data_IF_332379478847
#
_entry.id   IF_332379478847
#
_cell.length_a   1.000
_cell.length_b   1.000
_cell.length_c   1.000
_cell.angle_alpha   90.00
_cell.angle_beta   90.00
_cell.angle_gamma   90.00
#
_symmetry.space_group_name_H-M   'P 1'
#
loop_
_entity.id
_entity.type
_entity.pdbx_description
1 polymer ?
#
# COMPACT_ATOMS: atom_id res chain seq x y z
N UNK A 1 -3.95 3.72 31.85
CA UNK A 1 -4.50 4.41 32.63
C UNK A 1 -4.07 6.03 31.90
N UNK A 2 -4.08 6.82 31.48
CA UNK A 2 -3.88 8.37 31.53
C UNK A 2 -2.76 8.74 31.37
N UNK A 3 -1.97 9.17 30.55
CA UNK A 3 -2.34 10.90 30.11
C UNK A 3 -1.44 11.12 28.59
N UNK A 4 -2.07 12.13 27.94
CA UNK A 4 -1.26 12.53 26.74
C UNK A 4 -0.55 13.54 27.27
N UNK A 5 0.49 14.02 26.58
CA UNK A 5 0.93 15.76 26.33
C UNK A 5 1.70 15.63 25.53
N UNK A 6 1.07 16.77 24.76
CA UNK A 6 1.46 17.62 23.28
C UNK A 6 1.86 19.00 23.91
N UNK A 7 3.09 19.27 23.70
CA UNK A 7 3.61 20.55 23.28
C UNK A 7 4.68 21.06 22.17
N UNK A 8 3.83 21.72 21.36
CA UNK A 8 4.76 21.89 19.90
C UNK A 8 5.72 23.02 19.76
N UNK A 9 7.02 22.84 19.23
CA UNK A 9 7.62 23.80 18.72
C UNK A 9 7.67 23.99 16.88
N UNK A 10 7.31 24.74 16.44
CA UNK A 10 7.96 24.62 14.89
C UNK A 10 9.81 25.12 14.74
N UNK A 11 10.02 23.43 14.51
CA UNK A 11 11.53 24.28 13.82
C UNK A 11 11.48 23.78 12.54
N UNK A 12 11.92 24.88 11.57
CA UNK A 12 12.45 24.82 9.95
C UNK A 12 14.03 24.20 9.95
N UNK A 13 14.01 23.37 9.45
CA UNK A 13 15.10 22.68 9.17
C UNK A 13 15.16 22.15 7.41
N UNK A 14 16.05 22.99 6.74
CA UNK A 14 15.93 22.60 5.45
C UNK A 14 16.58 21.60 5.04
N UNK A 15 16.60 20.99 3.31
CA UNK A 15 16.86 19.42 3.20
C UNK A 15 18.15 19.19 2.96
N UNK A 16 18.99 18.41 3.76
CA UNK A 16 20.42 17.83 3.69
C UNK A 16 19.74 16.57 2.46
N UNK A 17 19.59 16.83 1.11
CA UNK A 17 19.78 15.66 0.39
C UNK A 17 20.52 15.02 0.01
N UNK A 18 20.14 13.36 -0.17
CA UNK A 18 21.20 12.43 -0.15
C UNK A 18 20.40 10.77 -0.78
N UNK A 19 21.07 10.88 -2.07
CA UNK A 19 20.94 10.21 -3.31
C UNK A 19 19.69 8.57 -2.58
N UNK A 20 18.18 8.62 -3.05
CA UNK A 20 18.01 7.44 -3.49
C UNK A 20 17.85 7.18 -4.82
N UNK A 21 18.88 5.89 -5.46
CA UNK A 21 18.90 5.53 -6.47
C UNK A 21 17.22 5.03 -6.77
N UNK A 22 16.77 5.49 -7.84
CA UNK A 22 15.37 4.62 -7.63
C UNK A 22 15.17 3.26 -8.01
N UNK A 23 14.37 2.77 -7.20
CA UNK A 23 13.54 1.46 -7.05
C UNK A 23 12.05 1.85 -8.33
N UNK A 24 12.43 1.35 -9.25
CA UNK A 24 11.85 1.10 -10.08
C UNK A 24 10.35 -0.22 -10.12
N UNK A 25 9.43 -0.02 -10.54
CA UNK A 25 8.23 -1.01 -10.14
C UNK A 25 6.93 -1.18 -11.36
N UNK A 26 7.34 -1.94 -12.25
CA UNK A 26 6.85 -2.03 -12.93
C UNK A 26 6.49 -4.00 -13.18
N UNK A 27 5.35 -4.07 -12.00
CA UNK A 27 5.65 -4.93 -11.11
C UNK A 27 6.62 -4.62 -9.98
N UNK A 28 6.79 -4.27 -8.55
CA UNK A 28 7.82 -4.40 -7.99
C UNK A 28 8.06 -6.01 -8.75
N UNK A 29 9.53 -6.05 -8.53
CA UNK A 29 10.50 -7.32 -8.31
C UNK A 29 9.99 -7.95 -7.93
N UNK A 30 9.24 -8.88 -7.32
CA UNK A 30 8.81 -8.75 -6.05
C UNK A 30 9.96 -9.70 -4.74
N UNK A 31 10.44 -8.97 -4.34
CA UNK A 31 12.06 -9.32 -3.80
C UNK A 31 11.60 -9.80 -2.06
N UNK A 32 12.35 -10.92 -1.93
CA UNK A 32 12.43 -11.35 -0.83
C UNK A 32 13.33 -10.57 0.18
N UNK A 33 12.63 -9.98 1.31
CA UNK A 33 13.07 -9.45 2.29
C UNK A 33 13.84 -10.08 3.01
N UNK A 34 14.86 -9.92 3.49
CA UNK A 34 15.91 -10.34 4.64
C UNK A 34 15.57 -9.37 5.76
N UNK A 35 14.69 -9.70 6.67
CA UNK A 35 14.76 -9.15 8.08
C UNK A 35 15.92 -8.97 9.04
N UNK A 36 16.80 -8.04 9.50
CA UNK A 36 17.43 -7.71 10.50
C UNK A 36 16.94 -6.52 11.08
N UNK A 37 17.30 -6.76 12.10
CA UNK A 37 16.31 -5.78 13.30
C UNK A 37 17.01 -5.23 15.33
N UNK A 38 16.42 -4.15 15.27
CA UNK A 38 16.81 -3.54 16.77
C UNK A 38 17.14 -4.50 17.32
N UNK A 39 17.54 -3.63 19.42
CA UNK A 39 17.41 -4.38 20.34
C UNK A 39 16.64 -3.90 21.55
N UNK A 40 14.87 -4.38 21.46
CA UNK A 40 14.38 -4.18 22.88
C UNK A 40 14.42 -3.86 24.14
N UNK A 41 16.35 -3.69 23.96
CA UNK A 41 16.92 -3.31 25.18
C UNK A 41 17.02 -1.55 25.81
N UNK A 42 16.39 -0.86 25.10
CA UNK A 42 16.64 0.73 25.75
C UNK A 42 17.58 1.17 24.99
N UNK A 43 18.60 0.20 23.76
CA UNK A 43 19.49 0.83 22.93
C UNK A 43 19.31 0.29 21.66
N UNK A 44 19.45 1.32 20.62
CA UNK A 44 19.23 1.39 19.60
C UNK A 44 20.66 1.27 18.89
N UNK A 45 20.96 -0.35 18.25
CA UNK A 45 21.63 -0.76 17.79
C UNK A 45 22.06 0.29 16.69
N UNK A 46 23.29 0.08 16.03
CA UNK A 46 23.67 1.02 14.96
C UNK A 46 23.58 0.06 13.52
N UNK A 47 23.06 0.84 12.67
CA UNK A 47 23.16 0.49 11.21
C UNK A 47 24.40 -0.45 10.77
N UNK A 48 25.52 -0.16 11.25
CA UNK A 48 26.91 -1.05 11.35
C UNK A 48 26.40 -2.19 11.95
N UNK A 49 26.26 -2.11 13.08
CA UNK A 49 26.19 -3.30 14.39
C UNK A 49 25.06 -4.11 13.31
N UNK A 50 24.05 -3.91 12.68
CA UNK A 50 22.63 -4.65 12.64
C UNK A 50 23.43 -5.17 10.74
N UNK A 51 23.74 -4.39 10.44
CA UNK A 51 24.55 -5.12 8.98
C UNK A 51 25.53 -6.35 8.63
N UNK A 52 26.06 -6.87 10.04
CA UNK A 52 26.53 -7.93 10.43
C UNK A 52 25.71 -8.70 10.87
N UNK A 53 24.49 -8.93 11.47
CA UNK A 53 23.97 -9.62 11.88
C UNK A 53 23.11 -10.41 10.92
N UNK A 54 23.29 -12.00 11.05
CA UNK A 54 22.19 -12.72 10.19
C UNK A 54 20.68 -12.37 9.88
N UNK A 55 20.45 -12.66 8.94
CA UNK A 55 18.66 -12.41 9.07
C UNK A 55 17.87 -13.00 9.86
N UNK A 56 16.85 -12.94 10.54
CA UNK A 56 16.11 -13.39 11.41
C UNK A 56 15.04 -14.47 10.74
N UNK A 57 14.31 -13.25 9.55
CA UNK A 57 13.53 -14.23 8.86
C UNK A 57 13.31 -13.13 7.44
N UNK A 58 12.61 -13.91 6.78
CA UNK A 58 12.40 -13.85 5.44
C UNK A 58 11.02 -13.40 4.74
N UNK A 59 11.02 -12.27 4.29
CA UNK A 59 9.15 -11.71 3.90
C UNK A 59 9.19 -12.01 2.19
N UNK A 60 8.54 -12.50 1.41
CA UNK A 60 8.51 -12.45 0.17
C UNK A 60 7.57 -11.59 -0.63
N UNK A 61 7.41 -11.01 -1.86
CA UNK A 61 6.64 -10.46 -2.30
C UNK A 61 6.42 -9.29 -1.59
N UNK A 62 7.66 -8.23 -1.33
CA UNK A 62 7.86 -7.11 -0.85
C UNK A 62 7.39 -6.28 -2.39
N UNK A 63 6.45 -5.13 -1.76
CA UNK A 63 6.80 -4.13 -2.99
C UNK A 63 6.48 -2.87 -2.59
N UNK A 64 7.05 -2.60 -1.44
CA UNK A 64 7.52 -1.38 -1.01
C UNK A 64 8.05 -1.30 0.72
N UNK A 65 8.40 -0.37 1.23
CA UNK A 65 8.37 -0.08 2.64
C UNK A 65 7.78 1.29 3.20
N UNK A 66 7.26 1.74 4.16
CA UNK A 66 7.17 2.53 4.81
C UNK A 66 7.44 2.95 6.51
N UNK A 67 6.94 4.08 7.00
CA UNK A 67 7.75 4.55 8.54
C UNK A 67 6.80 4.17 9.42
N UNK A 68 7.64 3.57 10.07
CA UNK A 68 6.47 2.87 11.19
C UNK A 68 6.27 3.63 12.60
N UNK A 69 7.51 4.66 12.87
CA UNK A 69 8.27 5.50 13.55
C UNK A 69 6.36 6.22 14.20
N UNK A 70 5.57 6.36 13.26
CA UNK A 70 3.98 7.02 13.99
C UNK A 70 3.14 5.83 14.57
N UNK A 71 3.46 4.44 14.67
CA UNK A 71 2.84 3.33 15.29
C UNK A 71 3.86 2.62 16.66
N UNK A 72 5.15 2.88 16.04
CA UNK A 72 5.76 1.83 16.94
C UNK A 72 7.33 2.79 16.87
N UNK A 73 7.60 3.41 18.39
CA UNK A 73 8.62 4.03 18.33
C UNK A 73 10.18 2.97 18.50
N UNK A 74 10.44 2.01 18.27
CA UNK A 74 11.11 0.93 17.99
C UNK A 74 11.51 0.74 16.61
N UNK A 75 10.55 0.49 15.50
CA UNK A 75 10.39 -0.19 14.37
C UNK A 75 10.70 0.95 13.50
N UNK A 76 12.12 1.08 12.63
CA UNK A 76 11.86 1.88 11.57
C UNK A 76 11.57 1.96 10.48
N UNK A 77 11.03 0.82 10.18
CA UNK A 77 10.52 0.60 8.33
C UNK A 77 10.11 -0.49 8.57
N UNK A 78 8.37 -0.52 8.13
CA UNK A 78 7.51 -1.61 7.66
C UNK A 78 7.45 -2.04 6.14
N UNK A 79 7.03 -3.58 6.34
CA UNK A 79 7.05 -3.92 4.81
C UNK A 79 5.68 -3.65 4.23
N UNK A 80 5.54 -3.17 3.02
CA UNK A 80 4.21 -3.66 1.94
C UNK A 80 4.24 -4.67 1.16
N UNK A 81 3.14 -5.65 1.13
CA UNK A 81 3.46 -6.93 0.58
C UNK A 81 2.06 -7.29 -0.38
N UNK A 82 2.51 -8.14 -1.40
CA UNK A 82 1.10 -8.42 -2.05
C UNK A 82 0.60 -9.95 -1.73
N UNK A 83 -0.57 -9.67 -1.69
CA UNK A 83 -0.92 -11.58 -1.46
C UNK A 83 -0.23 -12.45 -2.72
N UNK A 84 -0.46 -13.65 -2.82
CA UNK A 84 0.27 -14.22 -1.29
C UNK A 84 1.70 -14.22 -0.81
N UNK A 85 1.94 -13.39 -0.04
CA UNK A 85 3.27 -13.53 0.73
C UNK A 85 3.51 -14.83 1.76
N UNK A 86 4.85 -14.93 1.73
CA UNK A 86 5.05 -16.26 3.04
C UNK A 86 6.41 -15.22 3.70
N UNK A 87 6.18 -15.45 5.00
CA UNK A 87 7.28 -14.80 6.02
C UNK A 87 7.45 -16.23 6.53
N UNK A 88 8.96 -16.57 6.46
CA UNK A 88 9.90 -17.44 6.82
C UNK A 88 10.69 -17.77 7.34
N UNK A 89 10.99 -18.16 8.70
CA UNK A 89 11.57 -18.12 10.25
C UNK A 89 13.13 -18.72 9.53
N UNK A 90 14.23 -17.72 9.76
CA UNK A 90 15.51 -17.82 9.28
C UNK A 90 16.90 -18.45 10.27
N UNK A 91 15.85 -17.65 11.67
CA UNK A 91 17.04 -17.58 12.77
C UNK A 91 17.09 -18.88 12.95
N UNK A 92 18.44 -19.59 13.53
CA UNK A 92 18.92 -21.06 14.14
C UNK A 92 18.91 -20.80 15.72
N UNK A 93 18.55 -21.87 16.46
CA UNK A 93 18.45 -22.25 17.83
C UNK A 93 17.30 -22.51 18.63
N UNK A 94 16.28 -22.22 17.97
CA UNK A 94 14.80 -22.33 18.20
C UNK A 94 14.45 -20.83 18.87
N UNK A 95 13.23 -19.84 18.54
CA UNK A 95 13.07 -19.15 18.88
C UNK A 95 11.90 -18.75 18.90
N UNK A 96 10.86 -17.57 20.05
CA UNK A 96 9.82 -17.13 19.68
C UNK A 96 9.82 -16.66 18.34
N UNK A 97 9.00 -16.76 17.68
CA UNK A 97 8.07 -16.60 16.17
C UNK A 97 6.95 -16.57 15.97
N UNK A 98 6.28 -15.52 16.33
CA UNK A 98 4.59 -15.32 15.94
C UNK A 98 4.15 -14.40 15.52
N UNK A 99 3.38 -14.66 14.52
CA UNK A 99 2.52 -13.60 13.34
C UNK A 99 1.35 -13.31 13.79
N UNK A 100 0.53 -12.39 14.13
CA UNK A 100 -0.58 -11.69 14.19
C UNK A 100 -1.47 -10.74 13.37
N UNK A 101 -2.13 -11.73 12.85
CA UNK A 101 -3.33 -10.27 12.34
C UNK A 101 -3.74 -9.27 13.41
N UNK A 102 -3.37 -7.78 13.16
CA UNK A 102 -3.93 -7.07 13.65
C UNK A 102 -5.13 -6.15 13.61
N UNK A 103 -5.93 -6.16 14.60
CA UNK A 103 -6.92 -4.98 14.72
C UNK A 103 -6.70 -3.61 14.83
N UNK A 104 -6.86 -2.71 13.74
CA UNK A 104 -6.75 -1.07 14.05
C UNK A 104 -7.73 -0.75 14.91
N UNK A 105 -7.15 0.01 15.86
CA UNK A 105 -8.36 1.07 16.80
C UNK A 105 -7.84 2.43 16.29
N UNK A 106 -8.91 3.27 16.52
CA UNK A 106 -8.69 4.52 16.93
C UNK A 106 -7.40 5.49 16.94
N UNK A 107 -7.15 6.37 16.14
CA UNK A 107 -5.62 6.74 16.44
C UNK A 107 -4.65 6.19 16.03
N UNK A 108 -4.53 5.69 14.75
CA UNK A 108 -3.21 4.73 14.25
C UNK A 108 -2.69 3.52 15.73
N UNK A 109 -3.62 3.00 16.68
CA UNK A 109 -3.46 2.02 17.35
C UNK A 109 -3.94 0.90 17.11
N UNK A 110 -2.86 -0.32 17.35
CA UNK A 110 -3.57 -1.55 16.88
C UNK A 110 -3.03 -2.49 18.17
N UNK A 111 -4.29 -3.32 18.20
CA UNK A 111 -4.40 -4.42 19.37
C UNK A 111 -4.08 -6.01 18.77
N UNK A 112 -3.12 -6.90 19.35
CA UNK A 112 -2.98 -8.30 19.18
C UNK A 112 -3.71 -9.51 20.03
N UNK A 113 -4.23 -10.04 20.08
CA UNK A 113 -4.65 -10.82 20.97
C UNK A 113 -4.17 -12.14 20.36
N UNK A 114 -4.05 -13.31 21.63
CA UNK A 114 -3.43 -14.60 21.16
C UNK A 114 -4.30 -15.76 20.59
N UNK A 115 -5.73 -14.95 20.23
CA UNK A 115 -6.31 -15.78 19.16
C UNK A 115 -6.40 -15.08 17.90
N UNK A 116 -5.46 -13.74 17.73
CA UNK A 116 -5.28 -13.70 16.53
C UNK A 116 -3.97 -13.89 15.95
N UNK A 117 -3.40 -14.91 16.50
CA UNK A 117 -2.00 -15.27 15.93
C UNK A 117 -2.64 -16.77 14.84
N UNK A 118 -1.45 -16.20 13.94
CA UNK A 118 -2.15 -17.24 12.73
C UNK A 118 -1.04 -18.60 12.51
N UNK A 119 -1.77 -19.56 11.86
CA UNK A 119 -0.83 -20.84 12.04
C UNK A 119 0.30 -20.67 11.30
N UNK A 120 1.00 -21.60 12.36
CA UNK A 120 2.24 -21.63 11.46
C UNK A 120 2.55 -23.04 10.75
N UNK A 121 3.39 -23.03 9.71
CA UNK A 121 3.55 -24.59 9.27
C UNK A 121 5.31 -24.86 9.83
N UNK A 122 5.55 -25.84 10.27
CA UNK A 122 6.97 -25.87 10.29
C UNK A 122 7.37 -27.08 11.74
N UNK A 123 8.50 -26.86 12.42
CA UNK A 123 8.83 -27.47 13.75
C UNK A 123 8.78 -26.66 14.78
N UNK A 124 8.55 -26.81 16.29
CA UNK A 124 8.98 -26.24 17.45
C UNK A 124 9.40 -27.57 17.90
N UNK A 125 10.54 -26.71 18.99
CA UNK A 125 10.53 -27.01 20.12
C UNK A 125 10.26 -26.84 21.06
N UNK A 126 9.73 -27.68 22.04
CA UNK A 126 9.12 -27.68 23.40
C UNK A 126 9.38 -28.22 24.79
N UNK A 127 9.43 -27.73 25.66
CA UNK A 127 9.57 -28.17 27.13
C UNK A 127 8.59 -28.67 28.12
N UNK A 128 8.47 -29.91 27.84
CA UNK A 128 7.25 -30.53 28.45
C UNK A 128 7.99 -31.29 30.01
N UNK A 129 7.09 -30.74 30.82
CA UNK A 129 7.40 -31.36 32.33
C UNK A 129 6.56 -32.93 32.45
N UNK A 130 7.14 -33.37 32.62
CA UNK A 130 7.02 -35.10 32.94
C UNK A 130 6.07 -35.48 34.18
N UNK A 131 5.54 -36.77 34.43
CA UNK A 131 4.54 -36.58 35.91
C UNK A 131 5.67 -36.89 37.11
N UNK A 132 6.66 -36.34 37.51
CA UNK A 132 7.96 -36.44 38.23
C UNK A 132 8.10 -34.87 38.30
N UNK A 133 8.00 -34.31 37.19
CA UNK A 133 8.32 -32.81 36.89
C UNK A 133 9.73 -32.18 36.52
N UNK A 134 10.39 -33.56 35.64
CA UNK A 134 11.52 -33.06 34.80
C UNK A 134 10.87 -32.49 33.95
N UNK A 135 12.20 -31.63 32.87
CA UNK A 135 11.47 -31.32 31.59
C UNK A 135 11.99 -31.40 30.89
N UNK A 136 11.55 -32.42 29.87
CA UNK A 136 12.37 -32.74 28.41
C UNK A 136 11.94 -32.18 27.33
N UNK A 137 13.17 -32.33 26.52
CA UNK A 137 13.13 -31.18 25.20
C UNK A 137 12.72 -32.02 24.16
N UNK A 138 11.57 -32.10 23.37
CA UNK A 138 10.65 -32.43 22.48
C UNK A 138 10.88 -31.63 20.96
N UNK A 139 11.25 -32.13 20.09
CA UNK A 139 11.15 -31.19 18.61
C UNK A 139 9.84 -32.15 17.97
N UNK A 140 8.49 -30.87 17.57
CA UNK A 140 7.20 -31.72 17.29
C UNK A 140 7.26 -30.89 16.37
N UNK A 141 6.13 -31.20 15.87
CA UNK A 141 5.41 -30.70 13.87
C UNK A 141 4.39 -29.16 14.72
N UNK A 142 4.00 -28.01 14.38
CA UNK A 142 3.56 -27.11 14.73
C UNK A 142 2.13 -27.42 14.80
N UNK A 143 1.73 -28.33 14.27
CA UNK A 143 0.46 -29.12 13.76
C UNK A 143 0.11 -29.87 15.22
N UNK A 144 1.06 -30.23 15.77
CA UNK A 144 1.00 -31.30 17.02
C UNK A 144 0.94 -29.82 18.35
N UNK A 145 0.57 -28.95 18.21
CA UNK A 145 1.06 -28.30 19.38
C UNK A 145 -0.09 -28.30 20.43
N UNK A 146 -1.17 -28.19 19.89
CA UNK A 146 -2.71 -28.29 20.74
C UNK A 146 -2.65 -29.16 21.49
N UNK A 147 -1.34 -30.59 22.05
CA UNK A 147 -1.53 -31.35 22.38
C UNK A 147 -0.38 -31.10 23.57
N UNK A 148 0.09 -30.29 23.81
CA UNK A 148 1.48 -30.10 24.55
C UNK A 148 0.74 -29.10 25.67
N UNK A 149 1.35 -28.92 26.93
CA UNK A 149 0.92 -27.99 28.14
C UNK A 149 2.34 -27.14 27.74
N UNK A 150 2.49 -26.24 26.52
CA UNK A 150 3.82 -25.65 26.39
C UNK A 150 3.39 -24.01 25.90
N UNK A 151 3.75 -23.47 26.95
CA UNK A 151 3.64 -21.96 27.16
C UNK A 151 4.59 -21.54 26.09
N UNK A 152 5.62 -21.80 25.75
CA UNK A 152 6.41 -21.09 24.63
C UNK A 152 7.42 -22.15 24.00
N UNK A 153 6.63 -22.50 22.86
CA UNK A 153 7.11 -23.02 21.55
C UNK A 153 8.50 -22.37 21.05
N UNK A 154 9.36 -22.84 21.15
CA UNK A 154 10.72 -22.15 20.03
C UNK A 154 10.43 -22.73 18.47
N UNK A 155 10.17 -22.20 17.94
CA UNK A 155 10.29 -22.04 16.31
C UNK A 155 11.36 -22.44 16.00
N UNK A 156 11.73 -23.65 14.69
CA UNK A 156 13.10 -24.04 14.36
C UNK A 156 12.61 -23.08 12.96
N UNK A 157 14.05 -23.06 11.91
CA UNK A 157 13.95 -22.46 10.75
C UNK A 157 13.58 -22.95 9.77
N UNK A 158 13.08 -22.58 9.07
CA UNK A 158 11.86 -23.08 7.97
C UNK A 158 10.77 -22.93 8.21
N UNK A 159 10.30 -22.40 9.42
CA UNK A 159 8.48 -22.30 10.16
C UNK A 159 8.02 -21.32 9.10
N UNK A 160 6.85 -21.41 9.26
CA UNK A 160 6.39 -20.00 7.74
C UNK A 160 4.94 -20.20 7.84
N UNK A 161 4.22 -19.10 7.93
CA UNK A 161 3.08 -18.64 7.24
C UNK A 161 2.87 -17.74 5.81
N UNK A 162 1.40 -18.35 5.52
CA UNK A 162 1.38 -17.31 4.52
C UNK A 162 0.24 -16.62 4.65
N UNK A 163 0.72 -15.25 4.24
CA UNK A 163 -0.34 -14.15 4.10
C UNK A 163 -1.25 -14.02 2.56
N UNK A 164 -2.29 -14.54 3.15
CA UNK A 164 -3.00 -14.31 1.72
C UNK A 164 -4.37 -13.38 2.02
N UNK A 165 -4.89 -12.84 3.12
CA UNK A 165 -5.75 -11.72 3.65
C UNK A 165 -5.17 -10.27 3.83
N UNK A 166 -5.75 -9.57 3.01
CA UNK A 166 -5.61 -8.07 3.20
C UNK A 166 -5.70 -7.78 4.48
N UNK A 167 -4.90 -7.17 4.94
CA UNK A 167 -4.48 -5.99 6.78
C UNK A 167 -2.99 -5.85 6.35
N UNK A 168 -3.17 -5.23 8.13
CA UNK A 168 -1.83 -5.26 9.23
C UNK A 168 -1.55 -5.92 9.60
N UNK A 169 -0.35 -7.12 9.93
CA UNK A 169 0.21 -7.91 11.33
C UNK A 169 1.23 -7.50 11.11
N UNK A 170 1.87 -7.98 12.48
CA UNK A 170 2.81 -8.02 13.08
C UNK A 170 3.51 -9.26 13.56
N UNK A 171 4.70 -9.51 13.06
CA UNK A 171 6.08 -10.17 13.48
C UNK A 171 6.47 -10.14 14.88
N UNK A 172 6.06 -10.97 15.49
CA UNK A 172 7.00 -11.03 17.06
C UNK A 172 8.17 -12.11 16.99
N UNK A 173 9.07 -11.81 16.89
CA UNK A 173 10.43 -12.32 16.70
C UNK A 173 11.33 -12.47 17.87
N UNK A 174 11.76 -13.20 18.84
CA UNK A 174 12.56 -13.42 20.11
C UNK A 174 13.51 -14.40 20.51
N UNK A 175 14.53 -14.02 20.78
CA UNK A 175 15.43 -14.74 21.39
C UNK A 175 15.50 -15.02 22.66
N UNK A 176 15.80 -16.67 23.45
CA UNK A 176 15.63 -16.44 25.18
C UNK A 176 16.44 -16.19 25.64
N UNK A 177 16.27 -14.74 26.47
CA UNK A 177 17.18 -14.42 27.49
C UNK A 177 18.55 -13.53 26.89
N UNK A 178 18.62 -13.73 25.80
CA UNK A 178 20.06 -13.27 25.18
C UNK A 178 19.71 -11.88 24.12
N UNK A 179 19.92 -10.93 24.26
CA UNK A 179 20.45 -9.91 23.15
C UNK A 179 19.23 -9.14 22.29
N UNK A 180 18.17 -8.77 22.69
CA UNK A 180 16.98 -8.50 21.93
C UNK A 180 15.96 -9.51 20.82
N UNK A 181 15.32 -7.86 20.13
CA UNK A 181 14.75 -8.79 19.38
C UNK A 181 13.64 -8.29 18.33
N UNK A 182 14.06 -8.64 17.06
CA UNK A 182 13.48 -8.05 15.96
C UNK A 182 12.03 -8.41 15.40
N UNK A 183 11.66 -7.16 15.54
CA UNK A 183 10.20 -7.11 14.80
C UNK A 183 10.01 -6.35 13.85
N UNK A 184 8.95 -6.41 13.56
CA UNK A 184 8.15 -5.85 12.07
C UNK A 184 6.56 -5.76 11.74
N UNK A 185 6.72 -4.40 11.21
CA UNK A 185 5.33 -4.62 10.55
C UNK A 185 5.07 -4.99 9.22
N UNK A 186 3.71 -5.72 9.13
CA UNK A 186 3.58 -5.96 7.39
C UNK A 186 2.09 -5.99 7.25
N UNK A 187 2.45 -4.93 5.96
CA UNK A 187 0.58 -4.74 5.63
C UNK A 187 0.64 -5.49 4.30
N UNK A 188 -0.33 -6.48 4.30
CA UNK A 188 -0.76 -7.33 2.88
C UNK A 188 -1.79 -6.56 2.26
N UNK A 189 -1.62 -5.93 1.22
CA UNK A 189 -2.66 -5.32 0.37
C UNK A 189 -3.63 -6.27 -0.39
N UNK A 190 -5.21 -5.87 -0.70
CA UNK A 190 -5.81 -6.63 -1.42
C UNK A 190 -5.10 -6.98 -2.61
N UNK A 191 -5.96 -7.54 -3.87
CA UNK A 191 -5.60 -8.20 -4.87
C UNK A 191 -6.16 -6.84 -6.05
N UNK A 192 -6.33 -5.71 -4.89
CA UNK A 192 -7.40 -4.54 -6.00
C UNK A 192 -6.63 -3.32 -5.00
N UNK A 193 -5.45 -3.67 -4.38
CA UNK A 193 -5.32 -2.46 -3.60
C UNK A 193 -3.58 -2.89 -3.39
N UNK A 194 -2.85 -1.54 -3.86
CA UNK A 194 -1.66 -0.84 -3.55
C UNK A 194 -2.22 0.24 -2.84
N UNK A 195 -2.46 0.13 -1.48
CA UNK A 195 -3.01 1.26 -0.97
C UNK A 195 -3.24 1.31 0.33
N UNK A 196 -3.70 2.51 0.85
CA UNK A 196 -3.16 3.46 2.56
C UNK A 196 -4.32 3.18 2.94
N UNK A 197 -4.79 2.89 4.55
CA UNK A 197 -5.54 3.31 5.59
C UNK A 197 -4.82 4.58 5.90
N UNK A 198 -5.40 5.31 6.74
CA UNK A 198 -7.47 5.23 7.47
C UNK A 198 -8.69 6.08 7.26
N UNK A 199 -9.36 6.74 8.19
CA UNK A 199 -9.50 5.67 9.75
C UNK A 199 -11.52 5.84 9.59
N UNK A 200 -12.07 4.94 10.72
CA UNK A 200 -13.42 5.16 11.30
C UNK A 200 -14.24 6.41 10.91
N UNK A 201 -15.65 5.88 11.24
CA UNK A 201 -16.43 4.47 11.63
C UNK A 201 -17.46 4.98 11.65
N UNK A 202 -18.86 4.18 11.57
CA UNK A 202 -19.37 3.05 13.05
C UNK A 202 -20.41 2.23 13.05
N UNK A 203 -20.43 0.80 13.27
CA UNK A 203 -21.19 0.02 13.32
C UNK A 203 -23.02 0.10 12.23
N UNK A 204 -23.35 -1.22 12.53
CA UNK A 204 -24.33 -2.03 11.82
C UNK A 204 -24.64 -2.62 10.54
N UNK A 205 -24.82 -4.00 10.80
CA UNK A 205 -25.41 -5.05 9.64
C UNK A 205 -25.87 -4.65 8.28
N UNK A 206 -26.13 -4.94 6.84
CA UNK A 206 -26.21 -5.56 5.70
C UNK A 206 -25.26 -4.94 5.07
N UNK A 207 -25.26 -6.63 3.86
CA UNK A 207 -24.62 -6.29 3.17
C UNK A 207 -24.89 -5.55 2.09
N UNK A 208 -23.76 -4.61 1.63
CA UNK A 208 -24.21 -3.43 0.88
C UNK A 208 -22.79 -3.82 -0.36
N UNK A 209 -23.25 -3.04 -1.91
CA UNK A 209 -22.24 -2.91 -2.82
C UNK A 209 -21.21 -2.07 -2.37
N UNK A 210 -19.85 -2.33 -2.65
CA UNK A 210 -18.66 -1.27 -1.71
C UNK A 210 -19.19 0.35 -2.45
N UNK A 211 -18.89 1.00 -1.34
CA UNK A 211 -19.17 2.68 -1.32
C UNK A 211 -18.47 3.51 -1.78
N UNK A 212 -18.20 4.18 -2.92
CA UNK A 212 -17.35 5.14 -3.07
C UNK A 212 -17.14 6.23 -2.24
N UNK A 213 -16.05 6.41 -1.45
CA UNK A 213 -16.22 7.18 -0.61
C UNK A 213 -15.69 9.07 -1.44
N UNK A 214 -16.74 9.79 -0.24
CA UNK A 214 -17.24 10.88 -0.56
C UNK A 214 -16.23 11.91 -0.59
N UNK A 215 -14.77 11.25 -0.14
CA UNK A 215 -13.56 12.71 -0.15
C UNK A 215 -12.74 11.74 0.31
N UNK A 216 -11.64 11.83 -0.38
CA UNK A 216 -10.13 11.32 -0.66
C UNK A 216 -9.31 12.01 -1.00
N UNK A 217 -7.81 11.52 -0.14
CA UNK A 217 -6.08 12.21 -0.21
C UNK A 217 -5.87 11.92 -1.81
N UNK A 218 -5.34 13.23 -2.24
CA UNK A 218 -5.00 13.38 -3.29
C UNK A 218 -3.42 13.85 -3.78
N UNK A 219 -2.40 12.78 -3.95
CA UNK A 219 -0.96 13.18 -3.60
C UNK A 219 -1.16 13.36 -5.26
N UNK A 220 0.52 14.50 -5.59
CA UNK A 220 1.13 14.84 -6.57
C UNK A 220 1.91 14.10 -6.81
N UNK A 221 1.26 13.40 -8.29
CA UNK A 221 2.37 12.70 -9.28
C UNK A 221 3.40 13.75 -9.93
N UNK A 222 4.61 12.80 -10.16
CA UNK A 222 5.69 13.47 -10.80
C UNK A 222 5.99 12.38 -12.02
N UNK A 223 5.33 11.34 -12.10
CA UNK A 223 5.15 10.64 -13.28
C UNK A 223 5.85 11.48 -14.90
N UNK A 224 6.54 11.31 -15.53
CA UNK A 224 6.76 11.49 -16.53
C UNK A 224 5.24 11.37 -17.74
N UNK A 225 5.34 11.58 -18.87
CA UNK A 225 3.88 11.70 -19.85
C UNK A 225 4.24 11.22 -21.07
N UNK A 226 4.11 10.55 -21.84
CA UNK A 226 4.21 10.50 -23.22
C UNK A 226 2.72 10.72 -23.72
N UNK A 227 2.36 11.59 -24.59
CA UNK A 227 1.43 11.36 -25.56
C UNK A 227 1.46 11.27 -27.00
N UNK A 228 1.83 10.02 -27.64
CA UNK A 228 1.97 9.79 -28.48
C UNK A 228 3.37 9.83 -28.67
N UNK A 229 4.06 9.67 -27.67
CA UNK A 229 5.62 9.44 -27.60
C UNK A 229 6.15 11.01 -27.66
N UNK A 230 5.43 12.09 -27.85
CA UNK A 230 5.65 13.40 -27.00
C UNK A 230 5.60 13.91 -25.69
N UNK A 231 6.48 14.48 -24.83
CA UNK A 231 6.87 15.01 -23.38
C UNK A 231 5.29 15.65 -23.38
N UNK A 232 4.46 15.75 -22.47
CA UNK A 232 3.15 16.81 -21.99
C UNK A 232 3.37 16.51 -20.27
N UNK A 233 3.24 17.79 -19.79
CA UNK A 233 3.67 18.05 -18.40
C UNK A 233 1.87 18.31 -18.00
N UNK A 234 1.60 17.00 -16.91
CA UNK A 234 0.07 16.87 -16.59
C UNK A 234 0.22 17.54 -14.86
N UNK A 235 -0.99 18.09 -14.34
CA UNK A 235 -1.36 18.22 -12.95
C UNK A 235 -2.14 16.66 -13.15
N UNK A 236 -1.38 15.59 -12.27
CA UNK A 236 -1.94 14.54 -11.80
C UNK A 236 -1.74 13.94 -10.51
N UNK A 237 -2.65 13.14 -9.90
CA UNK A 237 -2.54 12.58 -8.56
C UNK A 237 -2.59 11.30 -8.61
N UNK A 238 -2.16 10.57 -7.08
CA UNK A 238 -2.44 9.59 -6.84
C UNK A 238 -3.63 9.35 -6.03
N UNK A 239 -4.58 9.44 -6.32
CA UNK A 239 -6.07 8.87 -5.28
C UNK A 239 -6.15 7.07 -5.58
N UNK A 240 -5.57 6.76 -4.04
CA UNK A 240 -5.70 5.53 -3.61
C UNK A 240 -5.03 4.74 -4.74
N UNK A 241 -3.91 4.57 -4.73
CA UNK A 241 -3.12 4.20 -5.56
C UNK A 241 -3.22 4.10 -7.04
N UNK A 242 -3.87 4.78 -7.61
CA UNK A 242 -4.34 5.47 -9.18
C UNK A 242 -4.02 6.13 -9.26
N UNK A 243 -3.41 6.42 -11.12
CA UNK A 243 -3.26 8.28 -11.78
C UNK A 243 -4.68 8.43 -12.14
N UNK A 244 -5.14 9.73 -11.54
CA UNK A 244 -6.00 10.41 -11.70
C UNK A 244 -5.19 12.05 -12.80
N UNK A 245 -5.83 12.09 -13.26
CA UNK A 245 -6.04 13.23 -14.39
C UNK A 245 -6.77 14.06 -14.65
N UNK A 246 -7.26 15.04 -14.59
CA UNK A 246 -7.53 16.62 -15.46
C UNK A 246 -8.79 16.28 -16.26
N UNK A 247 -9.69 15.74 -16.60
CA UNK A 247 -10.58 15.51 -18.19
C UNK A 247 -10.05 15.88 -19.07
N UNK A 248 -10.38 17.29 -18.48
CA UNK A 248 -10.18 18.45 -19.68
C UNK A 248 -8.55 18.82 -20.19
N UNK A 249 -7.39 18.16 -19.49
CA UNK A 249 -6.20 18.18 -19.78
C UNK A 249 -5.99 16.89 -20.85
N UNK A 250 -6.74 15.88 -20.66
CA UNK A 250 -6.22 14.51 -21.54
C UNK A 250 -7.11 14.78 -22.52
N UNK A 251 -8.00 15.11 -22.31
CA UNK A 251 -9.07 15.78 -23.42
C UNK A 251 -8.10 16.80 -24.96
N UNK A 252 -7.35 17.58 -24.05
CA UNK A 252 -6.54 18.65 -24.52
C UNK A 252 -5.43 17.91 -25.14
N UNK A 253 -4.83 17.40 -24.77
CA UNK A 253 -3.82 16.55 -25.17
C UNK A 253 -3.29 15.65 -26.33
N UNK A 254 -4.73 14.66 -26.48
CA UNK A 254 -4.96 13.92 -27.42
C UNK A 254 -6.52 14.69 -28.47
N UNK A 255 -6.20 15.71 -28.99
CA UNK A 255 -7.60 16.97 -29.53
C UNK A 255 -6.41 16.41 -30.79
N UNK A 256 -7.00 15.91 -31.71
CA UNK A 256 -6.64 15.91 -33.15
C UNK A 256 -6.05 14.77 -34.03
N UNK A 257 -6.16 13.73 -32.75
CA UNK A 257 -5.65 12.37 -32.77
C UNK A 257 -7.50 11.12 -32.92
N UNK A 258 -7.23 10.25 -33.69
CA UNK A 258 -8.19 9.09 -33.91
C UNK A 258 -8.97 8.93 -32.42
N UNK A 259 -8.32 9.15 -30.95
CA UNK A 259 -9.14 8.60 -30.23
C UNK A 259 -9.64 10.34 -29.27
N UNK A 260 -9.57 11.22 -30.09
CA UNK A 260 -9.86 12.45 -29.56
C UNK A 260 -11.31 12.35 -29.03
N UNK A 261 -11.84 13.57 -27.93
CA UNK A 261 -13.07 13.33 -27.86
C UNK A 261 -13.17 14.70 -26.69
N UNK A 262 -14.15 15.09 -26.66
CA UNK A 262 -14.97 16.44 -26.25
C UNK A 262 -15.54 16.08 -25.24
N UNK A 263 -15.72 17.58 -24.04
CA UNK A 263 -16.00 17.51 -22.84
C UNK A 263 -16.95 18.64 -22.71
N UNK A 264 -18.23 18.75 -22.70
CA UNK A 264 -19.59 19.22 -22.66
C UNK A 264 -19.84 19.32 -20.88
N UNK A 265 -20.72 20.43 -20.37
CA UNK A 265 -21.46 20.11 -19.27
C UNK A 265 -22.74 20.62 -19.87
N UNK A 266 -23.39 19.56 -19.52
CA UNK A 266 -24.86 19.21 -19.19
C UNK A 266 -25.62 20.61 -18.51
N UNK A 267 -26.02 21.46 -18.07
CA UNK A 267 -26.65 22.33 -17.00
C UNK A 267 -28.36 21.93 -17.10
N UNK A 268 -28.61 21.20 -18.00
CA UNK A 268 -30.38 20.47 -17.83
C UNK A 268 -30.61 19.62 -16.96
N UNK A 269 -29.23 18.97 -17.07
CA UNK A 269 -28.84 17.41 -16.43
C UNK A 269 -28.53 17.57 -15.34
N UNK A 270 -27.30 18.32 -15.18
CA UNK A 270 -26.48 18.18 -14.38
C UNK A 270 -25.15 17.15 -14.51
N UNK A 271 -25.23 16.82 -15.62
CA UNK A 271 -24.29 16.32 -16.17
C UNK A 271 -23.11 16.06 -17.08
N UNK A 272 -21.61 15.86 -16.84
CA UNK A 272 -20.82 15.65 -17.75
C UNK A 272 -20.99 14.77 -19.59
N UNK A 273 -20.94 15.41 -20.62
CA UNK A 273 -21.15 15.06 -21.44
C UNK A 273 -19.85 14.64 -22.53
N UNK A 274 -19.49 13.35 -22.38
CA UNK A 274 -18.17 12.80 -23.09
C UNK A 274 -18.85 12.38 -24.66
N UNK A 275 -17.96 13.32 -25.70
CA UNK A 275 -18.38 13.13 -26.72
C UNK A 275 -17.23 12.42 -27.83
N UNK A 276 -17.10 11.71 -28.20
CA UNK A 276 -16.12 10.57 -29.50
C UNK A 276 -15.89 11.22 -30.26
N UNK A 277 -14.85 11.05 -31.22
CA UNK A 277 -14.26 11.55 -32.37
C UNK A 277 -14.77 12.72 -32.66
N UNK A 278 -14.84 13.83 -31.32
CA UNK A 278 -14.93 15.28 -31.42
C UNK A 278 -13.90 15.71 -30.76
N UNK A 279 -13.56 17.02 -32.10
CA UNK A 279 -12.14 17.81 -31.14
C UNK A 279 -12.78 18.67 -30.15
N UNK A 280 -11.62 18.25 -29.00
CA UNK A 280 -11.50 18.98 -27.72
C UNK A 280 -11.86 20.81 -27.95
N UNK A 281 -12.82 21.71 -27.22
CA UNK A 281 -13.24 22.77 -27.50
C UNK A 281 -12.65 23.62 -26.09
N UNK A 282 -11.38 23.71 -26.61
CA UNK A 282 -10.31 24.69 -24.78
C UNK A 282 -11.39 25.83 -24.66
N UNK A 283 -11.65 26.03 -22.82
CA UNK A 283 -12.26 26.55 -22.24
C UNK A 283 -11.74 27.36 -21.60
N UNK A 284 -10.42 27.28 -20.90
CA UNK A 284 -8.96 28.34 -20.28
C UNK A 284 -9.10 27.54 -19.05
N UNK A 285 -7.60 27.76 -19.11
CA UNK A 285 -6.69 26.91 -17.73
C UNK A 285 -6.45 25.26 -18.00
N UNK A 286 -6.77 24.79 -19.01
CA UNK A 286 -6.22 23.33 -19.60
C UNK A 286 -4.63 23.84 -19.65
N UNK A 287 -4.19 22.75 -19.04
CA UNK A 287 -2.67 21.96 -19.20
C UNK A 287 -1.55 23.32 -17.98
N UNK A 288 -2.87 23.70 -17.04
CA UNK A 288 -2.02 24.52 -16.07
C UNK A 288 -1.41 23.64 -15.01
N UNK A 289 -0.36 24.35 -14.78
CA UNK A 289 0.85 23.67 -14.22
C UNK A 289 0.31 23.55 -12.59
N UNK A 290 0.05 22.56 -12.02
CA UNK A 290 -0.32 23.00 -10.34
C UNK A 290 0.94 22.77 -9.30
N UNK A 291 0.75 22.89 -7.91
CA UNK A 291 1.33 23.52 -6.89
C UNK A 291 2.35 22.59 -6.48
N UNK A 292 2.40 21.03 -6.73
CA UNK A 292 2.81 20.04 -6.30
C UNK A 292 2.47 19.64 -5.35
N UNK A 293 1.32 20.39 -4.05
CA UNK A 293 1.09 19.75 -3.32
C UNK A 293 -0.14 18.74 -3.20
N UNK A 294 -0.29 18.11 -2.14
CA UNK A 294 -1.49 17.30 -1.70
C UNK A 294 -2.44 18.07 -2.08
N UNK A 295 -4.02 17.45 -1.70
CA UNK A 295 -5.12 18.15 -2.43
C UNK A 295 -6.27 17.20 -1.36
N UNK A 296 -7.57 18.00 -0.86
CA UNK A 296 -8.26 16.45 -1.00
C UNK A 296 -9.14 16.61 -1.79
N UNK A 297 -9.34 15.38 -2.49
CA UNK A 297 -10.71 14.95 -3.85
C UNK A 297 -12.05 15.16 -2.98
N UNK A 298 -13.15 15.80 -3.38
CA UNK A 298 -14.74 15.46 -3.61
C UNK A 298 -15.05 14.80 -4.48
N UNK A 299 -15.98 13.57 -3.87
CA UNK A 299 -16.74 12.61 -4.90
C UNK A 299 -17.44 13.68 -5.56
N UNK A 300 -17.68 13.55 -7.11
CA UNK A 300 -18.12 14.07 -8.22
C UNK A 300 -19.25 13.23 -8.43
N UNK A 301 -20.97 13.64 -7.72
CA UNK A 301 -22.26 13.27 -7.87
C UNK A 301 -22.95 13.69 -9.22
N UNK A 302 -22.26 13.98 -10.49
CA UNK A 302 -22.66 14.48 -11.79
C UNK A 302 -23.18 13.05 -12.15
N UNK A 303 -24.20 13.12 -13.35
CA UNK A 303 -24.06 11.99 -14.21
C UNK A 303 -23.00 11.99 -15.19
N UNK A 304 -22.44 10.81 -15.93
CA UNK A 304 -21.68 10.72 -16.80
C UNK A 304 -22.48 10.18 -18.18
N UNK A 305 -22.20 11.10 -19.15
CA UNK A 305 -22.81 10.17 -20.27
C UNK A 305 -21.81 10.29 -21.77
N UNK A 306 -21.74 8.61 -21.96
CA UNK A 306 -20.49 8.65 -23.20
C UNK A 306 -21.27 8.73 -24.17
N UNK A 307 -20.96 9.14 -25.01
CA UNK A 307 -22.06 9.14 -26.81
C UNK A 307 -23.64 9.18 -26.58
N UNK A 308 -23.80 9.84 -25.37
CA UNK A 308 -25.58 9.65 -24.86
C UNK A 308 -26.04 8.81 -24.10
N UNK A 309 -25.33 7.60 -24.37
CA UNK A 309 -25.31 6.27 -22.91
C UNK A 309 -24.30 6.97 -21.65
N UNK A 310 -25.36 6.42 -20.35
CA UNK A 310 -24.79 6.92 -19.09
C UNK A 310 -23.99 5.57 -18.46
N UNK A 311 -22.38 5.89 -18.13
CA UNK A 311 -21.72 5.56 -17.50
C UNK A 311 -21.10 5.54 -16.07
N UNK A 312 -20.73 4.56 -15.43
CA UNK A 312 -20.37 4.04 -14.23
C UNK A 312 -19.08 4.55 -14.67
N UNK A 313 -18.68 5.59 -13.99
CA UNK A 313 -17.07 6.18 -13.58
C UNK A 313 -17.65 7.09 -12.79
N UNK A 314 -16.10 6.84 -11.64
CA UNK A 314 -15.30 7.41 -10.87
C UNK A 314 -14.91 8.80 -11.25
N UNK A 315 -15.31 10.20 -10.37
CA UNK A 315 -14.25 11.19 -10.25
C UNK A 315 -14.26 12.03 -9.10
N UNK A 316 -13.47 12.93 -9.09
CA UNK A 316 -12.90 13.41 -7.58
C UNK A 316 -12.74 15.01 -7.99
N UNK A 317 -13.52 16.01 -7.70
CA UNK A 317 -13.63 17.40 -7.72
C UNK A 317 -12.11 17.94 -6.93
N UNK A 318 -11.02 18.27 -7.73
CA UNK A 318 -9.63 18.68 -7.22
C UNK A 318 -9.69 20.43 -7.54
N UNK A 319 -9.88 21.28 -6.80
CA UNK A 319 -9.69 22.53 -7.21
C UNK A 319 -10.70 23.21 -7.99
N UNK A 320 -11.83 23.13 -8.09
CA UNK A 320 -13.04 22.76 -9.39
C UNK A 320 -12.37 21.79 -10.52
N UNK A 321 -11.86 21.23 -11.02
CA UNK A 321 -11.37 20.79 -11.59
C UNK A 321 -12.15 18.84 -11.48
N UNK A 322 -12.15 18.26 -12.49
CA UNK A 322 -13.01 16.93 -12.30
C UNK A 322 -11.96 16.01 -12.88
N UNK A 323 -11.39 14.94 -12.43
CA UNK A 323 -10.27 14.25 -12.25
C UNK A 323 -10.51 13.01 -12.30
N UNK A 324 -10.03 11.91 -13.05
CA UNK A 324 -10.70 10.78 -13.35
C UNK A 324 -9.82 9.79 -13.45
N UNK A 325 -9.69 8.57 -12.83
CA UNK A 325 -8.45 7.51 -12.84
C UNK A 325 -8.40 7.10 -14.73
N UNK A 326 -7.18 7.69 -14.78
CA UNK A 326 -6.70 7.13 -16.12
C UNK A 326 -6.69 6.32 -17.06
N UNK A 327 -7.20 4.86 -16.50
CA UNK A 327 -6.93 3.46 -17.13
C UNK A 327 -8.87 3.64 -17.41
N UNK A 328 -9.58 4.47 -16.43
CA UNK A 328 -10.91 3.64 -16.77
C UNK A 328 -11.89 4.44 -17.92
N UNK A 329 -10.87 6.05 -18.04
CA UNK A 329 -11.02 7.05 -19.27
C UNK A 329 -10.44 6.55 -20.54
N UNK A 330 -9.43 5.37 -20.12
CA UNK A 330 -8.87 5.01 -21.44
C UNK A 330 -9.44 3.89 -21.99
N UNK A 331 -10.16 2.87 -21.11
CA UNK A 331 -10.79 2.21 -21.50
C UNK A 331 -12.19 2.40 -21.98
N UNK A 332 -12.73 3.10 -21.21
CA UNK A 332 -14.11 3.81 -22.15
C UNK A 332 -13.88 4.25 -23.79
N UNK A 333 -12.34 5.24 -23.81
CA UNK A 333 -12.15 5.50 -25.75
C UNK A 333 -11.33 4.75 -26.10
N UNK A 334 -11.01 3.52 -25.55
CA UNK A 334 -9.91 2.48 -26.05
C UNK A 334 -8.44 3.25 -26.23
N UNK A 335 -8.47 3.82 -25.66
CA UNK A 335 -6.95 4.42 -25.31
C UNK A 335 -5.74 3.26 -25.17
N UNK A 336 -4.89 3.37 -25.87
CA UNK A 336 -3.88 2.43 -25.61
C UNK A 336 -2.64 2.85 -24.73
N UNK A 337 -2.89 2.28 -23.04
CA UNK A 337 -1.98 2.69 -21.96
C UNK A 337 -1.24 2.22 -21.57
N UNK A 338 0.54 2.95 -21.89
CA UNK A 338 1.51 2.46 -21.65
C UNK A 338 2.23 2.56 -20.50
N UNK A 339 2.94 1.77 -19.57
CA UNK A 339 4.22 2.17 -18.63
C UNK A 339 5.42 2.11 -19.32
N UNK A 340 6.09 2.97 -18.51
CA UNK A 340 8.30 2.56 -19.12
C UNK A 340 8.37 2.74 -17.78
N UNK A 341 9.36 1.26 -16.37
CA UNK A 341 9.32 1.78 -15.81
C UNK A 341 10.49 2.31 -15.38
N UNK A 342 11.54 2.16 -16.25
CA UNK A 342 12.61 2.48 -16.43
C UNK A 342 13.16 4.00 -16.64
N UNK A 343 12.39 4.39 -17.29
CA UNK A 343 12.24 5.88 -17.03
C UNK A 343 11.12 6.54 -16.18
N UNK A 344 9.83 5.50 -15.55
CA UNK A 344 8.87 6.24 -14.73
C UNK A 344 7.85 6.98 -15.47
N UNK A 345 7.52 6.77 -16.87
CA UNK A 345 6.84 7.30 -18.36
C UNK A 345 5.40 6.79 -18.39
N UNK A 346 4.67 7.12 -18.01
CA UNK A 346 3.41 6.79 -18.87
C UNK A 346 3.16 6.87 -19.99
N UNK A 347 2.79 6.38 -20.90
CA UNK A 347 2.38 6.32 -22.38
C UNK A 347 1.26 6.36 -23.00
N UNK A 348 0.84 7.24 -23.22
CA UNK A 348 -0.59 7.71 -23.99
C UNK A 348 -0.98 7.67 -25.21
N UNK A 349 -0.89 6.53 -25.68
CA UNK A 349 -1.01 6.03 -27.31
C UNK A 349 -2.51 5.90 -28.04
N UNK A 350 -2.59 6.92 -28.93
CA UNK A 350 -3.92 7.06 -29.01
C UNK A 350 -3.74 6.12 -30.53
N UNK A 351 -2.75 5.10 -31.41
CA UNK A 351 -2.81 4.51 -31.93
C UNK A 351 -2.95 3.39 -31.89
N UNK A 352 -2.78 2.48 -30.84
CA UNK A 352 -3.08 1.24 -30.58
C UNK A 352 -4.34 0.83 -29.30
N UNK A 353 -5.16 0.65 -28.95
CA UNK A 353 -6.03 -0.33 -28.32
C UNK A 353 -5.85 -0.56 -26.49
N UNK A 354 -6.84 0.11 -26.18
CA UNK A 354 -6.48 -0.24 -24.92
C UNK A 354 -6.62 -1.77 -24.09
N UNK A 355 -5.84 -2.82 -23.76
CA UNK A 355 -5.44 -3.61 -22.76
C UNK A 355 -5.80 -3.63 -21.76
N UNK A 356 -7.00 -4.74 -21.20
CA UNK A 356 -6.95 -4.64 -20.25
C UNK A 356 -5.93 -5.50 -19.51
N UNK A 357 -5.59 -5.37 -18.02
CA UNK A 357 -4.58 -6.52 -17.50
C UNK A 357 -5.23 -7.54 -16.84
#
# INVERSE_FOLDING_TARGET
>A
MKTFFKRGTTLLLVAAMLLAMGASAFAAETETVEVKGYRDDWSYMTEEEISVLPAHFSVTNVINTFDVKEIDEFIDEGLIVNPSSTVTLLAEGGVIFDIYKLTSTAENTYEYYDEDKLPLFGKAVIFVADESGEVDEKTVDVSELENYDAEFPMYLPGCSVELTEPGDYFVLFREEAIAGQASAFIKVVGESETQNAPEEATEATETAEPEIPASVSALPTSSKVLVNGEEVSFEAYNIDGNNYFKLRDLATAINGTEKQFEVEWNSEKNAINLVSNKPYTTVGGEMSSGNSQEKTGTLNTAKIYKDGEEVKLTAYNINNNNYFKLRDIAQSFNIGITWDGETMTIGIDTTIDYIAE
#
